data_IF_241333881225
#
_entry.id   IF_241333881225
#
_cell.length_a   1.000
_cell.length_b   1.000
_cell.length_c   1.000
_cell.angle_alpha   90.00
_cell.angle_beta   90.00
_cell.angle_gamma   90.00
#
_symmetry.space_group_name_H-M   'P 1'
#
loop_
_entity.id
_entity.type
_entity.pdbx_description
1 polymer ?
2 non-polymer ?
3 water ?
#
# COMPACT_ATOMS: atom_id res chain seq x y z
N UNK A 9 -19.92 -0.53 1.05
CA UNK A 9 -18.71 -0.85 1.81
C UNK A 9 -17.86 -1.91 1.10
N UNK A 10 -16.56 -1.64 0.89
CA UNK A 10 -15.78 -2.68 0.19
C UNK A 10 -15.68 -3.96 1.02
N UNK A 11 -15.94 -5.11 0.41
CA UNK A 11 -16.01 -6.36 1.15
C UNK A 11 -14.75 -7.22 1.05
N UNK A 12 -13.85 -6.86 0.15
CA UNK A 12 -12.66 -7.66 -0.07
C UNK A 12 -11.45 -6.75 -0.16
N UNK A 13 -10.30 -7.34 0.09
CA UNK A 13 -9.02 -6.66 -0.04
C UNK A 13 -8.52 -6.79 -1.46
N UNK A 14 -7.63 -5.88 -1.88
CA UNK A 14 -7.03 -6.07 -3.19
C UNK A 14 -6.10 -7.28 -3.14
N UNK A 15 -5.87 -7.89 -4.29
CA UNK A 15 -5.06 -9.10 -4.38
C UNK A 15 -3.82 -8.81 -5.23
N UNK A 16 -2.95 -9.80 -5.36
CA UNK A 16 -1.73 -9.70 -6.15
C UNK A 16 -0.89 -8.51 -5.72
N UNK A 17 -0.82 -8.28 -4.42
CA UNK A 17 -0.13 -7.10 -3.92
C UNK A 17 1.36 -7.35 -3.93
N UNK A 18 2.09 -6.37 -4.44
CA UNK A 18 3.52 -6.50 -4.63
C UNK A 18 4.17 -5.20 -4.21
N UNK A 19 5.30 -5.30 -3.51
CA UNK A 19 6.10 -4.11 -3.20
C UNK A 19 7.46 -4.25 -3.86
N UNK A 20 7.91 -3.21 -4.57
CA UNK A 20 9.14 -3.31 -5.35
C UNK A 20 10.07 -2.15 -5.04
N UNK A 21 11.31 -2.46 -4.69
CA UNK A 21 12.29 -1.42 -4.38
C UNK A 21 12.64 -0.64 -5.64
N UNK A 22 12.59 0.69 -5.55
CA UNK A 22 12.90 1.53 -6.70
C UNK A 22 14.23 2.27 -6.54
N UNK A 23 14.44 2.86 -5.37
CA UNK A 23 15.64 3.66 -5.13
C UNK A 23 15.90 3.78 -3.65
N UNK A 24 16.86 4.63 -3.27
CA UNK A 24 17.11 4.85 -1.86
C UNK A 24 15.91 5.44 -1.12
N UNK A 25 14.95 6.03 -1.83
CA UNK A 25 13.85 6.69 -1.15
C UNK A 25 12.47 6.36 -1.71
N UNK A 26 12.41 5.40 -2.62
CA UNK A 26 11.15 5.07 -3.28
C UNK A 26 10.87 3.58 -3.31
N UNK A 27 9.60 3.23 -3.13
CA UNK A 27 9.13 1.85 -3.24
C UNK A 27 7.79 1.88 -3.98
N UNK A 28 7.65 1.00 -4.97
CA UNK A 28 6.43 0.89 -5.76
C UNK A 28 5.54 -0.17 -5.13
N UNK A 29 4.28 0.19 -4.88
CA UNK A 29 3.29 -0.78 -4.39
C UNK A 29 2.20 -0.91 -5.43
N UNK A 30 1.90 -2.14 -5.84
CA UNK A 30 0.91 -2.38 -6.89
C UNK A 30 -0.04 -3.49 -6.49
N UNK A 31 -1.25 -3.44 -7.01
CA UNK A 31 -2.20 -4.47 -6.62
C UNK A 31 -3.17 -4.68 -7.74
N UNK A 32 -4.04 -5.66 -7.57
CA UNK A 32 -5.11 -5.90 -8.53
C UNK A 32 -6.41 -5.35 -7.95
N UNK A 33 -7.20 -4.71 -8.80
CA UNK A 33 -8.48 -4.16 -8.37
C UNK A 33 -9.36 -5.26 -7.80
N UNK A 34 -10.36 -4.85 -7.04
CA UNK A 34 -11.32 -5.79 -6.49
C UNK A 34 -12.45 -6.03 -7.50
N UNK A 35 -13.03 -7.23 -7.47
CA UNK A 35 -14.19 -7.52 -8.31
C UNK A 35 -15.33 -6.57 -7.96
N UNK A 36 -16.05 -6.09 -8.97
CA UNK A 36 -17.11 -5.10 -8.76
C UNK A 36 -18.23 -5.64 -7.88
N UNK A 37 -18.44 -6.95 -7.92
CA UNK A 37 -19.45 -7.59 -7.08
C UNK A 37 -19.07 -7.54 -5.60
N UNK A 38 -17.85 -7.10 -5.31
CA UNK A 38 -17.39 -6.96 -3.93
C UNK A 38 -17.34 -5.50 -3.49
N UNK A 39 -17.68 -4.61 -4.41
CA UNK A 39 -17.83 -3.20 -4.08
C UNK A 39 -17.05 -2.33 -5.04
N UNK A 40 -17.40 -1.05 -5.09
CA UNK A 40 -16.70 -0.09 -5.94
C UNK A 40 -16.06 1.00 -5.09
N UNK A 41 -14.72 0.99 -5.00
CA UNK A 41 -13.97 1.94 -4.17
C UNK A 41 -13.87 3.33 -4.76
N UNK A 42 -13.72 4.33 -3.89
CA UNK A 42 -13.33 5.66 -4.34
C UNK A 42 -11.81 5.67 -4.51
N UNK A 43 -11.13 4.73 -3.85
CA UNK A 43 -9.69 4.67 -3.94
C UNK A 43 -9.11 3.63 -2.99
N UNK A 44 -7.80 3.66 -2.80
CA UNK A 44 -7.16 2.73 -1.88
C UNK A 44 -6.29 3.48 -0.90
N UNK A 45 -6.17 2.93 0.31
CA UNK A 45 -5.26 3.50 1.28
C UNK A 45 -4.09 2.55 1.47
N UNK A 46 -2.88 3.07 1.36
CA UNK A 46 -1.71 2.23 1.60
C UNK A 46 -1.11 2.61 2.94
N UNK A 47 -1.04 1.66 3.85
CA UNK A 47 -0.40 1.88 5.13
C UNK A 47 1.01 1.31 5.05
N UNK A 48 1.97 2.08 5.55
CA UNK A 48 3.35 1.63 5.50
C UNK A 48 4.12 2.02 6.75
N UNK A 49 5.00 1.13 7.18
CA UNK A 49 5.77 1.35 8.39
C UNK A 49 7.16 0.73 8.28
N UNK A 50 8.14 1.35 8.92
CA UNK A 50 9.48 0.80 8.95
C UNK A 50 9.49 -0.45 9.81
N UNK A 51 10.31 -1.42 9.43
CA UNK A 51 10.38 -2.66 10.19
C UNK A 51 10.75 -2.43 11.65
N UNK A 52 11.64 -1.47 11.91
CA UNK A 52 12.12 -1.28 13.28
C UNK A 52 11.11 -0.50 14.13
N UNK A 53 9.95 -0.20 13.56
CA UNK A 53 8.87 0.45 14.30
C UNK A 53 7.58 -0.38 14.21
N UNK A 54 6.61 -0.06 15.05
CA UNK A 54 5.37 -0.83 15.14
C UNK A 54 4.43 -0.55 13.97
N UNK A 55 3.50 -1.46 13.72
CA UNK A 55 2.53 -1.25 12.65
C UNK A 55 1.59 -0.11 13.02
N UNK A 56 1.58 0.25 14.30
CA UNK A 56 0.71 1.29 14.82
C UNK A 56 1.32 2.68 14.65
N UNK A 57 2.50 2.73 14.04
CA UNK A 57 3.15 4.00 13.74
C UNK A 57 2.94 4.31 12.26
N UNK A 58 2.25 3.40 11.57
CA UNK A 58 2.12 3.44 10.12
C UNK A 58 1.69 4.79 9.57
N UNK A 59 2.38 5.23 8.53
CA UNK A 59 1.91 6.37 7.76
C UNK A 59 0.93 5.85 6.70
N UNK A 60 0.08 6.72 6.18
CA UNK A 60 -0.85 6.30 5.14
C UNK A 60 -0.82 7.26 3.96
N UNK A 61 -1.00 6.69 2.77
CA UNK A 61 -1.22 7.43 1.55
C UNK A 61 -2.53 6.95 0.95
N UNK A 62 -3.37 7.86 0.48
CA UNK A 62 -4.59 7.45 -0.22
C UNK A 62 -4.43 7.72 -1.71
N UNK A 63 -4.90 6.79 -2.51
CA UNK A 63 -5.09 7.07 -3.92
C UNK A 63 -6.55 7.41 -4.11
N UNK A 64 -6.86 7.89 -5.30
CA UNK A 64 -8.22 8.20 -5.64
C UNK A 64 -8.40 7.89 -7.11
N UNK A 65 -9.47 7.18 -7.44
CA UNK A 65 -9.69 6.76 -8.81
C UNK A 65 -9.33 5.30 -8.95
N UNK A 66 -9.16 4.82 -10.18
CA UNK A 66 -8.96 3.38 -10.37
C UNK A 66 -7.52 2.93 -10.64
N UNK A 67 -6.53 3.77 -10.37
CA UNK A 67 -5.16 3.29 -10.59
C UNK A 67 -4.81 2.32 -9.47
N UNK A 68 -4.14 1.24 -9.84
CA UNK A 68 -3.85 0.16 -8.92
C UNK A 68 -2.38 0.13 -8.50
N UNK A 69 -1.79 1.31 -8.30
CA UNK A 69 -0.44 1.36 -7.77
C UNK A 69 -0.14 2.73 -7.21
N UNK A 70 0.90 2.80 -6.39
CA UNK A 70 1.39 4.08 -5.96
C UNK A 70 2.89 3.97 -5.76
N UNK A 71 3.62 5.02 -6.11
CA UNK A 71 5.04 5.06 -5.82
C UNK A 71 5.24 5.93 -4.60
N UNK A 72 5.62 5.30 -3.50
CA UNK A 72 5.82 6.01 -2.25
C UNK A 72 7.18 6.68 -2.24
N UNK A 73 7.19 7.95 -1.86
CA UNK A 73 8.40 8.74 -1.91
C UNK A 73 8.81 9.25 -0.54
N UNK A 74 10.04 9.72 -0.45
CA UNK A 74 10.55 10.29 0.78
C UNK A 74 10.82 9.26 1.86
N UNK A 75 11.10 8.03 1.43
CA UNK A 75 11.34 6.95 2.38
C UNK A 75 12.78 6.96 2.87
N UNK A 76 13.00 6.36 4.03
CA UNK A 76 14.33 6.26 4.61
C UNK A 76 15.16 5.27 3.81
N UNK A 77 16.43 5.62 3.57
CA UNK A 77 17.32 4.79 2.79
C UNK A 77 17.70 3.52 3.54
N UNK A 78 18.06 2.49 2.78
CA UNK A 78 18.48 1.20 3.33
C UNK A 78 17.57 0.71 4.45
N UNK A 79 16.27 0.70 4.18
CA UNK A 79 15.29 0.41 5.22
C UNK A 79 14.21 -0.57 4.74
N UNK A 80 14.01 -1.62 5.54
CA UNK A 80 12.92 -2.57 5.32
C UNK A 80 11.56 -1.96 5.69
N UNK A 81 10.66 -1.86 4.70
CA UNK A 81 9.31 -1.33 4.92
C UNK A 81 8.29 -2.43 4.76
N UNK A 82 7.19 -2.29 5.49
CA UNK A 82 6.03 -3.17 5.34
C UNK A 82 4.84 -2.37 4.87
N UNK A 83 3.95 -3.01 4.11
CA UNK A 83 2.83 -2.32 3.49
C UNK A 83 1.56 -3.16 3.56
N UNK A 84 0.42 -2.52 3.74
CA UNK A 84 -0.85 -3.18 3.45
C UNK A 84 -1.69 -2.20 2.63
N UNK A 85 -2.67 -2.71 1.89
CA UNK A 85 -3.52 -1.86 1.05
C UNK A 85 -4.96 -2.19 1.33
N UNK A 86 -5.82 -1.19 1.47
CA UNK A 86 -7.23 -1.51 1.58
C UNK A 86 -8.05 -0.55 0.74
N UNK A 87 -9.15 -1.02 0.19
CA UNK A 87 -10.07 -0.13 -0.51
C UNK A 87 -10.82 0.75 0.47
N UNK A 88 -11.34 1.87 0.00
CA UNK A 88 -12.22 2.69 0.82
C UNK A 88 -13.29 3.31 -0.08
N UNK A 89 -14.45 3.59 0.51
CA UNK A 89 -15.42 4.46 -0.12
C UNK A 89 -16.14 5.22 0.98
N UNK A 90 -17.26 5.84 0.62
CA UNK A 90 -18.05 6.62 1.57
C UNK A 90 -18.51 5.84 2.78
N UNK A 91 -18.69 4.53 2.61
CA UNK A 91 -19.25 3.70 3.67
C UNK A 91 -18.17 3.19 4.62
N UNK A 92 -16.90 3.34 4.25
CA UNK A 92 -15.81 2.91 5.12
C UNK A 92 -14.67 2.20 4.42
N UNK A 93 -13.78 1.61 5.21
CA UNK A 93 -12.63 0.88 4.68
C UNK A 93 -12.92 -0.60 4.54
N UNK A 94 -12.37 -1.20 3.50
CA UNK A 94 -12.47 -2.63 3.31
C UNK A 94 -11.37 -3.31 4.09
N UNK A 95 -11.34 -4.65 4.04
CA UNK A 95 -10.27 -5.35 4.74
C UNK A 95 -8.89 -5.07 4.13
N UNK A 96 -7.83 -5.17 4.94
CA UNK A 96 -6.49 -4.97 4.40
C UNK A 96 -5.99 -6.15 3.58
N UNK A 97 -5.14 -5.87 2.60
CA UNK A 97 -4.42 -6.91 1.86
C UNK A 97 -3.46 -7.69 2.75
N UNK A 98 -2.98 -8.81 2.22
CA UNK A 98 -1.82 -9.47 2.77
C UNK A 98 -0.73 -8.41 2.88
N UNK A 99 0.09 -8.53 3.90
CA UNK A 99 1.22 -7.62 4.08
C UNK A 99 2.34 -7.94 3.10
N UNK A 100 2.94 -6.92 2.50
CA UNK A 100 4.10 -7.15 1.65
C UNK A 100 5.24 -6.28 2.14
N UNK A 101 6.46 -6.61 1.74
CA UNK A 101 7.63 -5.87 2.23
C UNK A 101 8.63 -5.62 1.12
N UNK A 102 9.40 -4.54 1.24
CA UNK A 102 10.52 -4.29 0.35
C UNK A 102 11.46 -3.37 1.08
N UNK A 103 12.70 -3.32 0.62
CA UNK A 103 13.73 -2.49 1.24
C UNK A 103 14.19 -1.42 0.28
N UNK A 104 14.25 -0.18 0.75
CA UNK A 104 14.85 0.88 -0.05
C UNK A 104 16.33 0.56 -0.31
N UNK A 105 16.89 1.14 -1.36
CA UNK A 105 18.26 0.83 -1.76
C UNK A 105 19.26 1.51 -0.84
N UNK A 106 20.51 1.08 -0.94
CA UNK A 106 21.61 1.71 -0.21
C UNK A 106 22.32 2.77 -0.98
N UNK A 107 23.16 3.50 -0.24
CA UNK A 107 24.31 4.26 -0.74
C UNK A 107 24.41 4.42 -2.25
X LIG B 1 11.22 7.47 12.76
X LIG B 1 9.99 6.88 12.24
X LIG B 1 11.17 7.53 14.22
X LIG B 1 12.36 6.67 12.33
X LIG B 1 11.35 8.82 12.22
X LIG C 1 -14.90 14.24 -1.41
X LIG C 1 -16.01 14.44 -0.47
X LIG C 1 -13.69 13.91 -0.67
X LIG C 1 -15.23 13.16 -2.33
X LIG C 1 -14.69 15.47 -2.16
X LIG D 1 -5.88 -4.19 -12.35
X LIG D 1 -6.54 -3.20 -13.20
X LIG D 1 -6.45 -4.11 -11.01
X LIG D 1 -6.10 -5.53 -12.89
X LIG D 1 -4.45 -3.91 -12.30
#
# INVERSE_FOLDING_TARGET
QDYGGAEGEPSAAPTDVKATSVSVSEILVAWKHIKESLGRPQGFEVGYWKDMEQEDTAETVKTRGNESFVILTGLEGNTLYHFTVRAYNGAGYGPPSSEVSATTKKAENLYFQ
SO4 S O1 O2 O3 O4
SO4 S O1 O2 O3 O4
SO4 S O1 O2 O3 O4
#
